data_IF_800203985934
#
_entry.id   IF_800203985934
#
_cell.length_a   1.000
_cell.length_b   1.000
_cell.length_c   1.000
_cell.angle_alpha   90.00
_cell.angle_beta   90.00
_cell.angle_gamma   90.00
#
_symmetry.space_group_name_H-M   'P 1'
#
loop_
_entity.id
_entity.type
_entity.pdbx_description
1 polymer ?
#
# COMPACT_ATOMS: atom_id res chain seq x y z
N UNK A 1 -4.87 -19.80 -8.97
CA UNK A 1 -4.05 -18.47 -9.80
C UNK A 1 -3.02 -17.58 -9.81
N UNK A 2 -1.83 -18.02 -8.53
CA UNK A 2 -0.57 -17.56 -8.66
C UNK A 2 0.25 -18.49 -9.20
N UNK A 3 -0.19 -19.83 -9.41
CA UNK A 3 0.66 -21.02 -9.46
C UNK A 3 1.11 -20.83 -11.14
N UNK A 4 0.43 -20.05 -12.36
CA UNK A 4 0.78 -20.53 -13.51
C UNK A 4 1.89 -18.86 -13.93
N UNK A 5 1.56 -18.02 -13.25
CA UNK A 5 2.05 -16.87 -13.80
C UNK A 5 2.54 -16.11 -12.73
N UNK A 6 3.41 -15.86 -11.35
CA UNK A 6 3.83 -14.92 -10.31
C UNK A 6 3.69 -13.81 -10.67
N UNK A 7 4.42 -13.38 -11.95
CA UNK A 7 4.40 -11.82 -12.01
C UNK A 7 3.52 -10.94 -13.06
N UNK A 8 2.72 -11.40 -13.21
CA UNK A 8 1.68 -11.09 -13.91
C UNK A 8 0.51 -11.01 -12.96
N UNK A 9 0.33 -12.05 -11.68
CA UNK A 9 0.01 -11.80 -11.19
C UNK A 9 -0.11 -10.46 -10.17
N UNK A 10 1.51 -10.59 -9.67
CA UNK A 10 2.10 -9.80 -8.65
C UNK A 10 1.46 -7.80 -9.63
N UNK A 11 1.84 -7.99 -10.63
CA UNK A 11 1.74 -6.38 -11.15
C UNK A 11 0.53 -6.39 -11.35
N UNK A 12 -0.28 -7.52 -11.43
CA UNK A 12 -1.54 -6.81 -11.43
C UNK A 12 -2.50 -6.33 -10.00
N UNK A 13 -2.19 -7.27 -8.85
CA UNK A 13 -2.35 -6.97 -7.61
C UNK A 13 -1.78 -5.45 -7.09
N UNK A 14 -0.58 -5.43 -7.52
CA UNK A 14 0.03 -4.02 -7.17
C UNK A 14 -0.69 -2.87 -8.15
N UNK A 15 -1.68 -3.47 -9.13
CA UNK A 15 -2.24 -2.42 -9.26
C UNK A 15 -3.14 -1.77 -8.60
N UNK A 16 -3.25 0.31 -8.44
CA UNK A 16 -3.88 0.66 -7.32
C UNK A 16 -5.58 0.43 -7.82
N UNK A 17 -5.92 -0.42 -7.67
CA UNK A 17 -7.24 -0.98 -8.69
C UNK A 17 -8.69 -0.23 -7.45
N UNK A 18 -8.25 -0.23 -5.85
CA UNK A 18 -8.84 0.33 -5.54
C UNK A 18 -9.11 2.02 -4.92
N UNK A 19 -8.13 1.99 -5.28
CA UNK A 19 -7.60 3.43 -5.39
C UNK A 19 -8.75 4.19 -6.31
N UNK A 20 -8.16 3.48 -7.54
CA UNK A 20 -9.69 3.90 -9.02
C UNK A 20 -10.53 3.91 -8.51
N UNK A 21 -11.09 2.72 -7.89
CA UNK A 21 -12.35 2.90 -7.63
C UNK A 21 -12.94 3.86 -6.63
N UNK A 22 -12.15 4.19 -5.47
CA UNK A 22 -12.15 4.74 -4.24
C UNK A 22 -12.51 6.43 -4.91
N UNK A 23 -11.46 6.59 -6.14
CA UNK A 23 -11.53 7.91 -6.84
C UNK A 23 -12.95 8.10 -7.73
N UNK A 24 -12.92 6.60 -8.57
CA UNK A 24 -14.35 7.22 -8.91
C UNK A 24 -15.68 7.35 -8.80
N UNK A 25 -15.64 6.37 -7.79
CA UNK A 25 -16.68 6.39 -6.47
C UNK A 25 -17.07 7.92 -5.92
N UNK A 26 -16.06 8.73 -5.24
CA UNK A 26 -15.91 9.67 -4.69
C UNK A 26 -16.11 11.09 -5.82
N UNK A 27 -15.70 11.31 -7.04
CA UNK A 27 -16.20 11.95 -7.94
C UNK A 27 -17.32 11.94 -8.07
N UNK A 28 -17.86 10.80 -8.77
CA UNK A 28 -19.52 10.17 -8.58
C UNK A 28 -20.25 11.03 -7.81
N UNK A 29 -19.88 10.30 -6.06
CA UNK A 29 -21.06 11.09 -4.98
C UNK A 29 -20.62 12.15 -4.24
N UNK A 30 -19.43 12.95 -4.78
CA UNK A 30 -19.46 14.01 -3.96
C UNK A 30 -19.16 14.90 -5.64
N UNK A 31 -19.10 15.61 -6.90
CA UNK A 31 -18.91 16.06 -7.80
C UNK A 31 -17.84 17.08 -7.32
N UNK A 32 -16.60 16.79 -6.49
CA UNK A 32 -15.67 18.05 -6.28
C UNK A 32 -14.13 17.56 -6.57
N UNK A 33 -13.96 17.90 -7.73
CA UNK A 33 -12.66 18.11 -8.53
C UNK A 33 -11.23 18.57 -7.65
N UNK A 34 -11.42 18.86 -6.54
CA UNK A 34 -10.32 19.49 -5.48
C UNK A 34 -10.11 18.30 -4.76
N UNK A 35 -11.26 17.91 -4.00
CA UNK A 35 -11.31 16.83 -3.43
C UNK A 35 -10.63 15.53 -3.40
N UNK A 36 -11.51 15.33 -4.87
CA UNK A 36 -10.92 14.01 -6.34
C UNK A 36 -9.34 14.33 -5.51
N UNK A 37 -8.85 15.70 -6.62
CA UNK A 37 -7.23 15.72 -6.68
C UNK A 37 -6.59 15.50 -5.27
N UNK A 38 -7.30 16.06 -4.35
CA UNK A 38 -6.31 16.11 -2.70
C UNK A 38 -6.40 14.26 -2.63
N UNK A 39 -7.33 13.74 -3.32
CA UNK A 39 -7.42 12.41 -2.85
C UNK A 39 -6.18 11.36 -3.18
N UNK A 40 -5.81 11.83 -4.69
CA UNK A 40 -4.97 11.10 -5.61
C UNK A 40 -3.60 11.53 -5.04
N UNK A 41 -3.39 12.53 -4.84
CA UNK A 41 -2.33 13.21 -3.82
C UNK A 41 -1.52 12.47 -2.50
N UNK A 42 -2.86 11.85 -1.79
CA UNK A 42 -2.50 11.24 -0.70
C UNK A 42 -2.46 9.98 -1.02
N UNK A 43 -3.32 9.64 -2.20
CA UNK A 43 -2.65 7.77 -2.59
C UNK A 43 -1.48 7.38 -2.98
N UNK A 44 -1.09 8.04 -4.01
CA UNK A 44 0.78 8.78 -4.64
C UNK A 44 1.51 8.81 -3.60
N UNK A 45 1.14 9.43 -2.50
CA UNK A 45 2.22 9.16 -1.14
C UNK A 45 2.08 7.93 -0.31
N UNK A 46 0.64 7.42 -0.14
CA UNK A 46 0.24 6.37 1.05
C UNK A 46 0.75 5.02 -0.17
N UNK A 47 1.19 5.09 -1.03
CA UNK A 47 1.29 3.53 -2.11
C UNK A 47 2.67 3.60 -1.60
N UNK A 48 3.82 4.25 -2.16
CA UNK A 48 5.20 4.07 -1.74
C UNK A 48 5.42 3.52 -0.37
N UNK A 49 4.76 4.51 0.83
CA UNK A 49 4.70 3.89 2.05
C UNK A 49 4.28 2.42 2.56
N UNK A 50 3.61 1.96 1.72
CA UNK A 50 2.93 0.60 1.72
C UNK A 50 3.47 -0.83 1.44
N UNK A 51 4.67 -0.21 0.25
CA UNK A 51 5.81 -0.95 0.16
C UNK A 51 6.95 -1.64 0.93
N UNK A 52 6.79 -0.70 2.18
CA UNK A 52 7.63 -1.37 3.27
C UNK A 52 6.82 -2.31 3.98
N UNK A 53 5.53 -2.81 3.82
CA UNK A 53 5.23 -3.97 4.21
C UNK A 53 5.66 -5.33 3.53
N UNK A 54 6.08 -5.14 2.08
CA UNK A 54 6.81 -6.13 1.27
C UNK A 54 8.68 -6.36 1.75
N UNK A 55 8.86 -5.58 2.47
CA UNK A 55 10.37 -5.47 2.60
C UNK A 55 10.94 -7.07 3.26
N UNK A 56 10.54 -7.82 4.59
CA UNK A 56 10.59 -8.90 4.97
C UNK A 56 10.58 -10.11 4.01
N UNK A 57 9.22 -9.76 3.08
CA UNK A 57 9.33 -10.99 1.82
C UNK A 57 10.76 -10.73 0.83
N UNK A 58 11.41 -10.14 0.87
CA UNK A 58 12.43 -9.81 -0.50
C UNK A 58 13.75 -10.49 0.92
N UNK A 59 13.78 -10.85 2.11
CA UNK A 59 14.73 -11.41 2.88
C UNK A 59 14.49 -13.09 3.50
N UNK A 60 16.00 -14.03 2.83
CA UNK A 60 16.19 -14.99 3.07
C UNK A 60 15.66 -15.65 4.27
N UNK A 61 15.00 -14.46 5.40
CA UNK A 61 14.24 -15.33 6.62
C UNK A 61 13.10 -16.20 6.05
N UNK A 62 12.58 -15.67 5.02
CA UNK A 62 10.74 -15.91 4.45
C UNK A 62 11.46 -17.84 4.79
N UNK A 63 12.41 -18.05 4.31
CA UNK A 63 12.47 -19.94 3.71
C UNK A 63 13.00 -20.36 5.59
N UNK A 64 13.17 -19.71 6.35
CA UNK A 64 13.41 -20.35 7.08
C UNK A 64 12.55 -20.42 8.48
N UNK A 65 11.58 -19.05 8.84
CA UNK A 65 10.64 -18.95 10.03
C UNK A 65 9.02 -19.19 8.95
N UNK A 66 9.06 -19.09 7.95
CA UNK A 66 7.90 -19.66 7.09
C UNK A 66 7.33 -18.36 6.20
N UNK A 67 5.88 -18.75 5.87
CA UNK A 67 4.84 -17.82 5.79
C UNK A 67 4.71 -16.48 6.62
N UNK A 68 3.71 -17.05 7.58
CA UNK A 68 2.77 -16.68 8.58
C UNK A 68 4.05 -14.99 9.60
N UNK A 69 4.96 -16.21 10.15
CA UNK A 69 5.92 -14.82 10.88
C UNK A 69 6.37 -13.86 10.02
N UNK A 70 6.69 -14.29 9.01
CA UNK A 70 7.13 -12.90 8.18
C UNK A 70 5.88 -12.11 7.69
N UNK A 71 4.49 -12.59 7.47
CA UNK A 71 2.98 -11.87 7.14
C UNK A 71 3.08 -10.83 8.36
N UNK A 72 3.33 -10.97 9.47
CA UNK A 72 3.23 -10.52 10.75
C UNK A 72 4.02 -9.63 10.74
N UNK A 73 5.48 -9.48 10.90
CA UNK A 73 6.00 -8.76 10.36
C UNK A 73 6.04 -7.68 9.55
N UNK A 74 5.43 -8.31 8.66
CA UNK A 74 5.05 -6.94 7.39
C UNK A 74 3.58 -6.18 7.96
N UNK A 75 2.95 -6.44 8.31
CA UNK A 75 1.76 -5.79 9.11
C UNK A 75 2.42 -4.97 10.26
N UNK A 76 3.52 -5.32 11.11
CA UNK A 76 3.84 -4.52 12.24
C UNK A 76 4.59 -3.48 11.06
N UNK A 77 5.19 -3.47 10.44
CA UNK A 77 5.79 -2.90 9.18
C UNK A 77 5.01 -1.98 8.61
N UNK A 78 4.24 -2.39 8.11
CA UNK A 78 3.09 -1.60 7.44
C UNK A 78 2.26 -0.44 8.48
N UNK A 79 2.01 -0.84 9.64
CA UNK A 79 1.65 0.08 10.66
C UNK A 79 2.69 0.71 11.43
N UNK A 80 3.62 0.54 11.27
CA UNK A 80 4.82 1.57 11.89
C UNK A 80 5.64 2.49 10.99
N UNK A 81 5.45 1.68 9.70
CA UNK A 81 5.48 2.92 8.37
C UNK A 81 4.26 3.92 8.45
N UNK A 82 2.99 4.10 9.06
CA UNK A 82 2.17 4.71 8.35
C UNK A 82 1.83 6.09 10.08
N UNK A 83 2.67 5.37 11.09
CA UNK A 83 2.71 6.29 12.45
C UNK A 83 4.18 6.87 11.75
N UNK A 84 5.18 6.75 11.32
CA UNK A 84 5.79 7.50 11.32
C UNK A 84 6.10 8.76 10.40
N UNK A 85 4.77 8.42 9.36
CA UNK A 85 4.42 9.28 8.16
C UNK A 85 4.00 10.39 8.72
N UNK A 86 2.89 10.04 9.43
CA UNK A 86 1.95 10.78 10.11
C UNK A 86 2.96 11.66 10.97
N UNK A 87 4.22 11.01 11.61
CA UNK A 87 5.02 12.23 12.81
C UNK A 87 5.40 12.87 11.74
N UNK A 88 6.58 13.07 10.76
CA UNK A 88 6.76 13.45 9.72
C UNK A 88 6.07 14.75 9.12
N UNK A 89 4.85 14.37 8.78
CA UNK A 89 4.43 15.12 8.13
C UNK A 89 3.81 16.39 9.29
N UNK A 90 3.14 15.75 10.58
CA UNK A 90 2.90 16.45 11.59
C UNK A 90 4.14 17.24 12.30
N UNK A 91 5.47 16.88 11.80
CA UNK A 91 6.67 18.30 11.90
C UNK A 91 6.82 19.01 11.06
N UNK A 92 7.10 18.87 9.79
CA UNK A 92 6.75 19.84 8.68
C UNK A 92 5.96 21.09 8.59
N UNK A 93 4.26 20.29 9.05
CA UNK A 93 3.19 21.58 9.03
C UNK A 93 3.37 22.50 10.47
#
# INVERSE_FOLDING_TARGET
MAENKPEVAGFIIALPLVSIIALVFGQIQHGDDENSILFAKSIFIGVPISYVFFLPFFLPVVTRYGFWPTLTVGISLLGGGYFLHQFLIAKIT
#
